data_IF_131451922885
#
_entry.id   IF_131451922885
#
_cell.length_a   1.000
_cell.length_b   1.000
_cell.length_c   1.000
_cell.angle_alpha   90.00
_cell.angle_beta   90.00
_cell.angle_gamma   90.00
#
_symmetry.space_group_name_H-M   'P 1'
#
loop_
_entity.id
_entity.type
_entity.pdbx_description
1 polymer ?
#
# COMPACT_ATOMS: atom_id res chain seq x y z
N UNK A 1 -5.27 7.48 14.27
CA UNK A 1 -4.71 5.84 14.33
C UNK A 1 -5.78 5.48 12.73
N UNK A 2 -4.95 5.62 11.58
CA UNK A 2 -5.44 4.74 10.50
C UNK A 2 -5.88 3.88 10.55
N UNK A 3 -7.14 2.80 10.04
CA UNK A 3 -7.19 1.38 9.63
C UNK A 3 -6.48 1.19 8.62
N UNK A 4 -5.42 0.67 8.60
CA UNK A 4 -4.73 -0.23 7.65
C UNK A 4 -5.97 -0.90 6.71
N UNK A 5 -6.70 -1.69 7.35
CA UNK A 5 -7.64 -2.79 6.96
C UNK A 5 -9.24 -1.95 6.33
N UNK A 6 -9.03 -0.76 5.97
CA UNK A 6 -10.19 -0.15 5.49
C UNK A 6 -9.34 1.05 4.90
N UNK A 7 -8.26 0.90 4.68
CA UNK A 7 -7.42 1.27 3.00
C UNK A 7 -7.39 0.97 2.06
N UNK A 8 -6.78 -0.53 2.79
CA UNK A 8 -7.28 -1.92 1.88
C UNK A 8 -8.05 -2.25 1.26
N UNK A 9 -9.39 -2.15 2.12
CA UNK A 9 -10.36 -2.03 1.22
C UNK A 9 -11.01 -1.27 0.16
N UNK A 10 -10.15 0.26 -0.11
CA UNK A 10 -10.65 0.91 -1.00
C UNK A 10 -9.86 1.04 -1.81
N UNK A 11 -8.51 0.70 -1.84
CA UNK A 11 -7.63 -0.58 -3.24
C UNK A 11 -8.77 -1.70 -4.02
N UNK A 12 -8.99 -0.82 -5.32
CA UNK A 12 -10.01 -1.79 -6.21
C UNK A 12 -9.41 -3.21 -6.06
N UNK A 13 -8.04 -3.53 -5.99
CA UNK A 13 -7.26 -4.72 -5.79
C UNK A 13 -7.90 -5.59 -5.19
N UNK A 14 -8.12 -5.23 -3.71
CA UNK A 14 -8.71 -5.94 -2.54
C UNK A 14 -10.12 -5.85 -1.59
N UNK A 15 -10.68 -5.07 -3.40
CA UNK A 15 -11.98 -4.89 -2.77
C UNK A 15 -13.34 -6.09 -1.95
N UNK A 16 -12.92 -7.14 -3.28
CA UNK A 16 -13.48 -8.40 -2.76
C UNK A 16 -13.08 -9.07 -1.96
N UNK A 17 -11.90 -8.96 -1.27
CA UNK A 17 -11.51 -10.27 0.22
C UNK A 17 -12.51 -9.69 1.26
N UNK A 18 -12.50 -11.17 2.03
CA UNK A 18 -12.79 -10.91 3.30
C UNK A 18 -12.23 -10.32 4.19
N UNK A 19 -12.83 -10.04 5.19
CA UNK A 19 -12.22 -9.76 6.23
C UNK A 19 -11.00 -10.16 6.68
N UNK A 20 -10.57 -11.70 6.93
CA UNK A 20 -9.70 -12.43 7.43
C UNK A 20 -8.80 -12.38 6.56
N UNK A 21 -8.79 -12.09 5.17
CA UNK A 21 -7.88 -12.23 3.80
C UNK A 21 -7.12 -10.37 4.10
N UNK A 22 -8.04 -9.85 4.27
CA UNK A 22 -7.40 -8.00 4.70
C UNK A 22 -6.57 -8.19 5.82
N UNK A 23 -7.43 -9.00 7.04
CA UNK A 23 -5.88 -8.74 7.96
C UNK A 23 -4.96 -9.41 7.61
N UNK A 24 -4.92 -10.82 6.78
CA UNK A 24 -3.64 -11.69 6.94
C UNK A 24 -2.65 -10.10 6.11
N UNK A 25 -3.17 -9.68 4.64
CA UNK A 25 -2.11 -8.78 4.33
C UNK A 25 -1.73 -7.39 4.73
N UNK A 26 -3.00 -6.91 5.86
CA UNK A 26 -1.99 -6.14 6.72
C UNK A 26 -0.95 -6.38 7.84
N UNK A 27 -0.87 -7.89 8.03
CA UNK A 27 0.11 -8.63 8.98
C UNK A 27 1.33 -8.77 7.99
N UNK A 28 1.09 -8.75 6.83
CA UNK A 28 2.13 -9.36 5.75
C UNK A 28 2.33 -8.13 5.44
N UNK A 29 2.16 -6.69 5.18
CA UNK A 29 2.49 -5.62 4.53
C UNK A 29 3.47 -4.89 5.58
N UNK A 30 4.58 -3.80 5.18
CA UNK A 30 5.09 -3.28 5.98
C UNK A 30 4.87 -1.69 5.56
N UNK A 31 4.40 -0.86 7.14
CA UNK A 31 4.09 0.07 6.48
C UNK A 31 5.77 1.41 6.49
N UNK A 32 5.50 2.01 5.34
CA UNK A 32 6.77 3.04 5.04
C UNK A 32 6.62 4.12 4.99
N UNK A 33 7.26 5.30 5.68
CA UNK A 33 7.14 6.70 5.57
C UNK A 33 8.27 7.04 4.93
N UNK A 34 7.97 8.10 3.87
CA UNK A 34 8.51 8.90 3.07
C UNK A 34 8.39 10.22 3.35
N UNK A 35 9.46 11.15 2.87
CA UNK A 35 9.31 12.48 2.60
C UNK A 35 8.91 12.81 1.36
N UNK A 36 8.80 14.59 1.08
CA UNK A 36 8.97 15.00 0.14
C UNK A 36 10.28 14.76 -1.05
N UNK A 37 9.81 14.36 -2.14
CA UNK A 37 11.46 13.87 -3.35
C UNK A 37 11.81 12.29 -3.15
N UNK A 38 11.40 11.70 -2.13
CA UNK A 38 12.07 10.34 -2.01
C UNK A 38 11.28 9.29 -3.32
N UNK A 39 12.29 8.61 -3.82
CA UNK A 39 11.70 7.71 -4.56
C UNK A 39 10.95 6.46 -4.01
N UNK A 40 9.99 6.32 -4.59
CA UNK A 40 9.47 4.77 -4.11
C UNK A 40 9.99 3.81 -5.00
N UNK A 41 9.73 4.43 -6.60
CA UNK A 41 10.06 3.27 -7.50
C UNK A 41 10.69 3.76 -8.99
N UNK A 42 11.61 3.08 -9.46
CA UNK A 42 12.10 3.56 -10.99
C UNK A 42 11.57 2.70 -12.39
N UNK A 43 11.51 3.69 -12.88
CA UNK A 43 11.57 3.01 -14.61
C UNK A 43 12.47 1.90 -14.62
N UNK A 44 12.93 0.82 -15.23
CA UNK A 44 13.68 -0.07 -15.65
C UNK A 44 14.06 -1.06 -14.57
N UNK A 45 13.87 -0.84 -13.17
CA UNK A 45 14.43 -1.62 -11.78
C UNK A 45 13.64 -2.96 -11.70
N UNK A 46 14.10 -3.88 -11.28
CA UNK A 46 13.34 -5.33 -10.70
C UNK A 46 11.99 -4.30 -9.75
N UNK A 47 11.00 -5.22 -9.91
CA UNK A 47 10.06 -4.98 -9.35
C UNK A 47 10.04 -5.43 -7.80
N UNK A 48 9.68 -4.76 -6.53
CA UNK A 48 10.46 -5.21 -5.33
C UNK A 48 8.94 -5.10 -4.62
N UNK A 49 8.16 -4.99 -5.12
CA UNK A 49 6.35 -5.55 -4.69
C UNK A 49 5.00 -3.98 -5.47
N UNK A 50 4.35 -4.20 -4.39
CA UNK A 50 3.30 -3.28 -4.91
C UNK A 50 2.84 -2.41 -3.23
N UNK A 51 2.93 -0.88 -3.66
CA UNK A 51 2.28 -0.02 -2.73
C UNK A 51 0.77 0.55 -2.97
N UNK A 52 0.49 0.25 -1.33
CA UNK A 52 -1.03 1.17 -1.35
C UNK A 52 -0.40 2.84 -0.70
N UNK A 53 -0.76 3.20 -1.40
CA UNK A 53 -1.03 4.78 -0.80
C UNK A 53 -2.27 5.06 0.64
N UNK A 54 -1.64 5.47 1.67
CA UNK A 54 -2.63 4.90 2.57
C UNK A 54 -2.91 6.80 3.43
N UNK A 55 -1.70 7.80 3.33
CA UNK A 55 -1.51 8.84 2.76
C UNK A 55 -0.71 9.60 1.83
N UNK A 56 -0.83 11.07 1.51
CA UNK A 56 -0.37 11.93 1.11
C UNK A 56 -0.39 11.27 -0.52
N UNK A 57 0.53 11.69 -1.72
CA UNK A 57 0.29 11.90 -2.83
C UNK A 57 1.52 11.37 -3.72
N UNK A 58 1.32 10.89 -5.11
CA UNK A 58 2.57 10.73 -5.78
C UNK A 58 2.79 11.31 -7.01
N UNK A 59 3.79 11.19 -7.69
CA UNK A 59 3.67 11.56 -8.90
C UNK A 59 5.09 10.79 -9.59
N UNK A 60 4.58 10.37 -11.23
CA UNK A 60 5.68 9.46 -12.29
C UNK A 60 6.85 10.13 -12.61
#
# INVERSE_FOLDING_TARGET
MCNIKEALRQAPLFAHLSDRQLQCISELGTEIWLQPGEQIARQGDPPDGFYVILEGKTEW
#
